data_IF_396062118175
#
_entry.id   IF_396062118175
#
_cell.length_a   1.000
_cell.length_b   1.000
_cell.length_c   1.000
_cell.angle_alpha   90.00
_cell.angle_beta   90.00
_cell.angle_gamma   90.00
#
_symmetry.space_group_name_H-M   'P 1'
#
loop_
_entity.id
_entity.type
_entity.pdbx_description
1 polymer ?
#
# COMPACT_ATOMS: atom_id res chain seq x y z
N UNK A 1 -2.35 -12.59 -16.00
CA UNK A 1 -1.37 -13.88 -16.18
C UNK A 1 0.15 -12.51 -15.82
N UNK A 2 0.13 -12.43 -16.99
CA UNK A 2 1.37 -11.77 -17.31
C UNK A 2 2.23 -11.05 -16.65
N UNK A 3 1.68 -10.03 -15.66
CA UNK A 3 1.23 -8.95 -14.87
C UNK A 3 1.71 -9.08 -14.21
N UNK A 4 0.88 -10.32 -13.15
CA UNK A 4 0.56 -10.52 -11.81
C UNK A 4 2.55 -11.66 -11.64
N UNK A 5 2.54 -12.42 -12.76
CA UNK A 5 3.78 -12.44 -12.51
C UNK A 5 4.93 -11.76 -12.41
N UNK A 6 4.82 -10.87 -12.73
CA UNK A 6 5.98 -9.41 -12.82
C UNK A 6 6.13 -8.50 -11.98
N UNK A 7 4.86 -8.78 -11.36
CA UNK A 7 4.77 -7.59 -10.14
C UNK A 7 5.50 -8.13 -8.91
N UNK A 8 4.91 -10.29 -8.88
CA UNK A 8 5.38 -11.06 -7.74
C UNK A 8 7.15 -11.11 -8.08
N UNK A 9 7.61 -11.30 -9.23
CA UNK A 9 9.30 -11.77 -9.32
C UNK A 9 10.22 -9.82 -9.44
N UNK A 10 9.18 -8.42 -9.63
CA UNK A 10 9.62 -7.74 -9.01
C UNK A 10 10.43 -7.27 -8.14
N UNK A 11 9.13 -7.58 -7.20
CA UNK A 11 9.24 -7.48 -5.18
C UNK A 11 9.73 -8.19 -4.87
N UNK A 12 10.05 -9.54 -5.19
CA UNK A 12 11.20 -10.28 -4.60
C UNK A 12 12.64 -10.16 -4.97
N UNK A 13 12.95 -9.29 -6.26
CA UNK A 13 14.05 -8.87 -6.12
C UNK A 13 14.47 -7.71 -5.70
N UNK A 14 13.47 -6.89 -5.20
CA UNK A 14 13.15 -5.86 -4.36
C UNK A 14 13.74 -6.14 -3.38
N UNK A 15 12.95 -6.82 -2.76
CA UNK A 15 13.50 -7.98 -1.42
C UNK A 15 14.78 -8.65 -1.11
N UNK A 16 15.41 -9.12 -2.12
CA UNK A 16 16.80 -9.38 -1.80
C UNK A 16 17.58 -8.58 -2.25
N UNK A 17 17.19 -7.31 -3.01
CA UNK A 17 17.89 -6.37 -3.47
C UNK A 17 18.51 -5.28 -1.90
N UNK A 18 17.14 -5.35 -1.15
CA UNK A 18 17.01 -4.40 0.06
C UNK A 18 17.57 -4.81 1.13
N UNK A 19 17.16 -6.17 1.57
CA UNK A 19 17.38 -7.06 2.64
C UNK A 19 15.97 -6.70 3.61
N UNK A 20 15.03 -6.40 3.66
CA UNK A 20 13.78 -6.36 4.40
C UNK A 20 12.99 -6.51 3.16
N UNK A 21 11.69 -5.97 3.97
CA UNK A 21 10.64 -6.54 3.75
C UNK A 21 9.87 -5.08 4.42
N UNK A 22 10.40 -3.70 4.73
CA UNK A 22 9.92 -2.69 5.62
C UNK A 22 9.46 -1.79 4.37
N UNK A 23 8.29 -1.30 4.42
CA UNK A 23 8.26 0.05 3.10
C UNK A 23 8.87 1.04 3.78
N UNK A 24 8.95 1.23 4.65
CA UNK A 24 9.77 2.82 5.53
C UNK A 24 11.54 2.66 5.00
N UNK A 25 12.04 1.49 5.43
CA UNK A 25 13.21 1.51 4.72
C UNK A 25 13.65 1.27 3.13
N UNK A 26 12.92 0.63 2.54
CA UNK A 26 13.04 0.96 1.18
C UNK A 26 12.72 1.81 0.51
N UNK A 27 11.73 2.62 1.14
CA UNK A 27 11.44 4.60 0.87
C UNK A 27 13.04 5.23 0.78
N UNK A 28 13.15 5.16 2.23
CA UNK A 28 14.81 6.01 2.64
C UNK A 28 15.75 5.52 1.51
N UNK A 29 15.82 3.74 1.87
CA UNK A 29 16.85 3.39 0.62
C UNK A 29 17.02 4.13 -0.69
N UNK A 30 15.78 4.44 -1.26
CA UNK A 30 15.49 4.95 -2.50
C UNK A 30 15.48 6.74 -2.74
N UNK A 31 15.90 7.00 -1.67
CA UNK A 31 15.99 8.41 -1.46
C UNK A 31 14.10 9.14 -1.80
N UNK A 32 13.53 8.39 -0.58
CA UNK A 32 12.03 9.25 -0.46
C UNK A 32 12.14 9.52 0.26
N UNK A 33 11.55 11.04 0.68
CA UNK A 33 11.36 11.48 1.72
C UNK A 33 9.95 11.28 2.44
N UNK A 34 9.67 10.42 4.13
CA UNK A 34 8.69 9.50 4.48
C UNK A 34 8.17 10.84 5.47
N UNK A 35 6.79 11.75 5.47
CA UNK A 35 6.88 12.77 6.54
C UNK A 35 4.96 12.35 6.50
N UNK A 36 4.65 12.51 7.96
CA UNK A 36 3.19 12.81 8.30
C UNK A 36 2.54 14.17 7.37
N UNK A 37 1.35 14.08 7.04
CA UNK A 37 0.20 15.24 6.71
C UNK A 37 0.60 16.01 8.09
N UNK A 38 0.29 17.44 7.45
CA UNK A 38 0.52 18.38 8.52
C UNK A 38 -0.86 18.80 8.92
N UNK A 39 -1.53 18.99 7.66
CA UNK A 39 -3.34 18.74 7.94
C UNK A 39 -3.94 17.38 8.63
N UNK A 40 -5.12 17.72 9.18
CA UNK A 40 -6.05 16.95 9.27
C UNK A 40 -6.91 16.16 7.71
N UNK A 41 -6.26 15.16 7.33
CA UNK A 41 -7.18 14.70 6.07
C UNK A 41 -7.69 13.45 5.81
N UNK A 42 -8.36 13.08 5.27
CA UNK A 42 -9.41 12.17 5.01
C UNK A 42 -8.02 10.91 3.67
N UNK A 43 -7.36 11.46 3.27
CA UNK A 43 -5.98 10.76 2.50
C UNK A 43 -5.41 10.02 3.46
N UNK A 44 -5.11 8.72 3.58
CA UNK A 44 -4.28 8.16 3.69
C UNK A 44 -2.70 7.90 3.82
N UNK A 45 -2.60 8.12 2.36
CA UNK A 45 -1.09 8.52 1.76
C UNK A 45 -1.27 9.40 0.24
N UNK A 46 -0.31 9.61 0.16
CA UNK A 46 0.28 10.02 -1.28
C UNK A 46 1.58 9.73 -1.23
N UNK A 47 1.99 9.63 -2.77
CA UNK A 47 3.57 9.72 -3.06
C UNK A 47 3.26 10.87 -4.04
N UNK A 48 4.33 11.56 -4.54
CA UNK A 48 4.55 12.71 -5.07
C UNK A 48 5.95 13.30 -5.65
N UNK A 49 6.06 13.33 -6.49
CA UNK A 49 7.77 14.14 -7.53
C UNK A 49 7.61 15.30 -7.34
N UNK A 50 8.34 16.27 -6.44
CA UNK A 50 8.21 17.53 -6.68
C UNK A 50 9.79 17.97 -7.27
N UNK A 51 10.30 18.52 -8.62
CA UNK A 51 11.32 18.87 -8.84
C UNK A 51 12.16 17.93 -8.90
N UNK A 52 11.95 16.34 -9.13
CA UNK A 52 13.09 15.10 -8.61
C UNK A 52 13.36 14.84 -7.34
N UNK A 53 12.87 15.63 -6.36
CA UNK A 53 12.71 15.42 -5.07
C UNK A 53 11.02 14.16 -4.98
N UNK A 54 11.79 13.15 -3.98
CA UNK A 54 10.57 12.22 -4.07
C UNK A 54 9.94 12.32 -2.74
N UNK A 55 8.81 12.18 -2.51
CA UNK A 55 8.08 12.25 -0.81
C UNK A 55 6.74 11.57 -0.95
N UNK A 56 6.83 10.70 0.17
CA UNK A 56 5.30 10.29 0.75
C UNK A 56 4.73 10.71 1.67
N UNK A 57 3.41 10.86 1.90
CA UNK A 57 2.93 11.72 2.93
C UNK A 57 1.97 10.43 3.11
N UNK A 58 1.98 10.59 4.84
CA UNK A 58 1.15 9.58 5.47
C UNK A 58 -0.04 10.10 6.17
N UNK A 59 -0.97 9.13 6.65
CA UNK A 59 -2.19 10.45 7.69
C UNK A 59 -1.23 9.40 9.07
N UNK A 60 -1.04 10.75 10.03
CA UNK A 60 -0.69 10.82 10.99
C UNK A 60 -1.86 9.72 11.85
N UNK A 61 -2.87 9.84 11.73
CA UNK A 61 -3.94 8.92 12.40
C UNK A 61 -3.82 7.43 12.19
N UNK A 62 -2.97 7.11 11.26
CA UNK A 62 -3.07 5.50 10.82
C UNK A 62 -2.23 4.73 12.09
N UNK A 63 -2.97 3.79 12.29
CA UNK A 63 -2.02 3.16 13.55
C UNK A 63 -1.15 2.36 12.83
N UNK A 64 0.07 1.60 13.47
CA UNK A 64 1.14 0.80 12.92
C UNK A 64 0.89 0.11 11.58
N UNK A 65 -0.05 -1.05 11.87
CA UNK A 65 -0.51 -1.78 10.68
C UNK A 65 -0.85 -1.19 8.97
N UNK A 66 -1.91 0.04 9.32
CA UNK A 66 -1.79 0.37 8.05
C UNK A 66 -1.46 1.65 7.60
N UNK A 67 -0.28 2.19 8.38
CA UNK A 67 0.72 3.12 7.85
C UNK A 67 1.42 2.44 7.62
N UNK A 68 2.07 1.02 7.39
CA UNK A 68 2.48 0.06 6.83
C UNK A 68 2.28 -0.45 5.83
N UNK A 69 0.74 -0.43 5.68
CA UNK A 69 0.27 -0.69 4.76
C UNK A 69 0.42 0.12 3.29
N UNK A 70 0.14 1.63 3.91
CA UNK A 70 0.24 2.96 3.24
C UNK A 70 1.47 3.09 2.54
N UNK A 71 2.66 2.77 3.38
CA UNK A 71 3.54 2.91 2.95
C UNK A 71 4.04 2.30 2.27
N UNK A 72 3.43 0.68 1.91
CA UNK A 72 3.89 -0.24 0.97
C UNK A 72 2.88 -0.14 -0.31
N UNK A 73 2.09 0.51 -0.36
CA UNK A 73 1.11 1.05 -1.68
C UNK A 73 1.59 1.90 -1.90
N UNK A 74 2.13 3.48 -1.49
CA UNK A 74 2.85 4.11 -1.50
C UNK A 74 3.87 3.81 -2.27
N UNK A 75 4.89 2.69 -2.00
CA UNK A 75 6.08 2.43 -2.90
C UNK A 75 5.67 1.95 -4.18
N UNK A 76 4.68 1.21 -4.06
CA UNK A 76 4.09 0.63 -5.72
C UNK A 76 4.21 1.65 -6.61
N UNK A 77 3.46 2.44 -6.16
CA UNK A 77 3.45 3.93 -7.16
C UNK A 77 4.87 4.44 -7.46
N UNK A 78 5.52 4.63 -6.37
CA UNK A 78 6.89 4.82 -6.08
C UNK A 78 8.06 4.03 -7.71
N UNK A 79 7.29 2.73 -7.43
CA UNK A 79 7.77 1.75 -8.19
C UNK A 79 7.36 1.57 -10.17
N UNK A 80 6.18 1.68 -10.33
CA UNK A 80 5.07 1.36 -11.20
C UNK A 80 5.35 2.76 -12.15
N UNK A 81 4.59 4.01 -11.25
CA UNK A 81 3.88 5.46 -11.92
C UNK A 81 4.32 6.12 -11.22
N UNK A 82 5.37 7.04 -12.67
CA UNK A 82 6.27 8.08 -12.29
C UNK A 82 4.97 9.12 -12.70
N UNK A 83 4.51 9.23 -13.30
CA UNK A 83 3.66 10.30 -14.47
C UNK A 83 1.83 10.56 -13.92
N UNK A 84 1.83 11.47 -13.25
CA UNK A 84 1.07 11.64 -13.02
C UNK A 84 0.24 12.35 -14.56
N UNK A 85 -0.27 11.61 -15.23
CA UNK A 85 -1.28 12.19 -16.16
C UNK A 85 -2.45 12.51 -16.11
N UNK A 86 -3.04 14.12 -16.71
CA UNK A 86 -3.90 14.99 -16.82
C UNK A 86 -5.32 13.55 -16.64
N UNK A 87 -6.07 14.16 -15.52
CA UNK A 87 -7.02 13.18 -15.14
C UNK A 87 -8.45 13.42 -15.78
N UNK A 88 -8.39 14.29 -16.83
CA UNK A 88 -9.63 14.56 -17.36
C UNK A 88 -10.29 13.92 -18.14
N UNK A 89 -9.87 12.83 -18.91
CA UNK A 89 -10.45 11.46 -19.65
C UNK A 89 -10.53 10.10 -19.08
N UNK A 90 -11.53 9.77 -19.66
CA UNK A 90 -12.49 8.28 -19.30
C UNK A 90 -11.12 7.23 -19.46
N UNK A 91 -10.20 7.59 -20.24
CA UNK A 91 -8.94 6.30 -20.67
C UNK A 91 -7.74 6.87 -19.45
N UNK A 92 -7.73 8.14 -18.37
CA UNK A 92 -7.05 8.33 -17.60
C UNK A 92 -7.68 7.92 -16.36
N UNK A 93 -9.13 7.96 -16.20
CA UNK A 93 -9.61 7.18 -14.77
C UNK A 93 -9.56 5.36 -15.52
N UNK A 94 -9.42 4.77 -16.54
CA UNK A 94 -9.58 3.69 -16.68
C UNK A 94 -7.66 3.29 -16.22
N UNK A 95 -6.88 3.88 -16.30
CA UNK A 95 -5.39 4.24 -16.08
C UNK A 95 -5.00 3.99 -14.94
N UNK A 96 -5.78 5.27 -13.96
CA UNK A 96 -5.61 5.01 -12.40
C UNK A 96 -6.22 3.76 -11.87
N UNK A 97 -7.27 3.19 -12.63
CA UNK A 97 -8.02 1.99 -11.41
C UNK A 97 -6.80 1.23 -11.46
N UNK A 98 -6.07 1.16 -12.67
CA UNK A 98 -5.20 -0.11 -12.97
C UNK A 98 -4.07 -0.16 -12.19
N UNK A 99 -3.66 1.21 -12.14
CA UNK A 99 -2.35 1.44 -11.42
C UNK A 99 -2.63 1.68 -9.76
N UNK A 100 -3.70 1.67 -9.36
CA UNK A 100 -4.07 1.65 -7.86
C UNK A 100 -4.53 -0.04 -7.85
N UNK A 101 -4.59 -0.75 -8.61
CA UNK A 101 -4.65 -2.06 -8.04
C UNK A 101 -3.33 -2.51 -8.40
N UNK A 102 -2.46 -2.08 -9.16
CA UNK A 102 -1.13 -2.60 -9.40
C UNK A 102 -0.14 -2.50 -8.06
N UNK A 103 -0.41 -1.28 -7.37
CA UNK A 103 -0.16 -0.74 -6.19
C UNK A 103 -0.39 -1.70 -5.01
N UNK A 104 -1.71 -2.21 -5.19
CA UNK A 104 -2.37 -2.92 -3.96
C UNK A 104 -1.73 -4.21 -4.07
N UNK A 105 -1.59 -4.57 -5.82
CA UNK A 105 -0.48 -5.85 -5.89
C UNK A 105 0.56 -5.83 -5.30
N UNK A 106 1.22 -4.97 -5.71
CA UNK A 106 3.05 -5.04 -4.68
C UNK A 106 2.78 -4.68 -3.52
N UNK A 107 1.87 -4.05 -2.63
CA UNK A 107 1.67 -3.80 -1.36
C UNK A 107 1.65 -5.46 -0.54
N UNK A 108 0.87 -6.51 -1.26
CA UNK A 108 0.47 -7.35 -0.78
C UNK A 108 1.20 -8.55 -1.02
N UNK A 109 2.38 -8.41 -2.30
CA UNK A 109 3.30 -9.28 -2.43
C UNK A 109 4.68 -8.29 -1.12
N UNK A 110 4.66 -7.38 -1.37
CA UNK A 110 5.62 -7.37 -0.42
C UNK A 110 5.54 -7.25 1.28
N UNK A 111 4.19 -7.33 1.51
CA UNK A 111 4.06 -7.46 3.00
C UNK A 111 3.99 -8.83 3.93
N UNK A 112 3.13 -9.62 2.80
CA UNK A 112 2.87 -10.44 2.71
C UNK A 112 4.00 -12.23 2.23
N UNK A 113 4.30 -12.42 3.30
CA UNK A 113 5.24 -13.83 2.75
C UNK A 113 4.37 -14.95 2.20
N UNK A 114 5.04 -15.38 1.07
CA UNK A 114 4.12 -16.90 0.34
C UNK A 114 3.78 -17.90 1.17
N UNK A 115 4.84 -18.32 1.67
CA UNK A 115 5.13 -19.45 2.89
C UNK A 115 4.33 -19.36 3.59
N UNK A 116 4.20 -18.31 4.57
CA UNK A 116 3.67 -17.76 5.60
C UNK A 116 1.72 -17.89 5.55
N UNK A 117 1.14 -17.30 4.22
CA UNK A 117 0.05 -16.86 4.24
C UNK A 117 -0.26 -18.73 3.77
N UNK A 118 0.14 -18.97 3.11
CA UNK A 118 -0.15 -20.57 2.57
C UNK A 118 -0.28 -21.71 3.71
N UNK A 119 0.90 -21.79 4.54
CA UNK A 119 1.03 -22.43 5.72
C UNK A 119 -1.03 -22.06 6.76
N UNK A 120 -0.62 -20.55 6.59
CA UNK A 120 -1.99 -20.22 7.52
C UNK A 120 -3.22 -20.58 6.82
N UNK A 121 -3.11 -21.31 5.46
CA UNK A 121 -4.03 -21.01 4.63
C UNK A 121 -4.58 -22.44 4.61
N UNK A 122 -3.58 -23.37 5.02
CA UNK A 122 -3.51 -25.05 4.68
C UNK A 122 -4.12 -25.47 6.26
N UNK A 123 -3.46 -24.58 7.13
CA UNK A 123 -4.00 -24.85 8.45
C UNK A 123 -5.55 -24.82 9.18
N UNK A 124 -6.33 -24.06 8.12
CA UNK A 124 -7.43 -23.83 8.08
C UNK A 124 -8.21 -22.64 8.78
N UNK A 125 -7.07 -21.59 9.13
CA UNK A 125 -7.34 -20.36 9.23
C UNK A 125 -8.45 -19.53 8.15
N UNK A 126 -9.22 -18.88 8.79
CA UNK A 126 -10.05 -17.98 7.99
C UNK A 126 -9.49 -16.65 7.70
N UNK A 127 -9.41 -15.66 6.43
CA UNK A 127 -8.99 -14.59 6.33
C UNK A 127 -8.96 -13.77 7.47
N UNK A 128 -9.77 -13.64 8.26
CA UNK A 128 -9.35 -12.42 9.02
C UNK A 128 -8.39 -12.99 10.53
N UNK A 129 -8.22 -13.88 10.29
CA UNK A 129 -7.28 -14.70 11.75
C UNK A 129 -6.20 -14.90 10.77
N UNK A 130 -5.68 -15.00 9.35
CA UNK A 130 -4.73 -15.25 8.73
C UNK A 130 -3.86 -13.46 8.54
N UNK A 131 -5.05 -12.50 8.85
CA UNK A 131 -4.52 -11.23 8.55
C UNK A 131 -4.18 -10.57 9.83
N UNK A 132 -4.76 -11.37 10.69
CA UNK A 132 -4.20 -10.90 12.40
C UNK A 132 -3.12 -11.30 12.21
N UNK A 133 -3.05 -12.54 11.97
CA UNK A 133 -1.02 -13.28 12.10
C UNK A 133 -0.34 -12.40 11.31
N UNK A 134 -0.71 -12.02 10.28
CA UNK A 134 0.12 -11.26 9.23
C UNK A 134 0.34 -9.99 9.42
N UNK A 135 -0.31 -9.31 10.94
CA UNK A 135 -0.63 -8.01 10.94
C UNK A 135 -0.71 -7.12 9.66
N UNK A 136 -1.80 -7.33 9.15
CA UNK A 136 -2.37 -6.56 7.82
C UNK A 136 -4.32 -6.77 7.57
N UNK A 137 -4.60 -6.05 7.15
CA UNK A 137 -5.92 -5.76 6.67
C UNK A 137 -6.52 -7.71 5.68
N UNK A 138 -7.43 -7.88 5.80
CA UNK A 138 -8.09 -9.28 5.34
C UNK A 138 -7.92 -8.70 3.99
N UNK A 139 -8.50 -7.88 3.55
CA UNK A 139 -8.29 -7.15 1.88
C UNK A 139 -7.30 -7.21 1.01
N UNK A 140 -6.03 -7.11 2.10
CA UNK A 140 -4.38 -7.95 1.29
C UNK A 140 -4.26 -9.45 1.09
N UNK A 141 -4.92 -9.95 2.52
CA UNK A 141 -4.96 -11.10 2.25
C UNK A 141 -5.27 -12.04 0.79
N UNK A 142 -6.54 -11.07 0.73
CA UNK A 142 -7.59 -11.52 -0.10
C UNK A 142 -6.83 -11.08 -2.07
N UNK A 143 -6.39 -9.98 -1.89
CA UNK A 143 -5.20 -9.61 -3.11
C UNK A 143 -4.38 -10.72 -3.14
N UNK A 144 -3.56 -10.94 -2.16
CA UNK A 144 -1.87 -12.00 -2.33
C UNK A 144 -2.71 -13.58 -2.93
N UNK A 145 -3.51 -14.09 -1.95
CA UNK A 145 -4.24 -15.31 -2.05
C UNK A 145 -5.09 -15.49 -4.15
N UNK A 146 -5.71 -14.26 -4.59
CA UNK A 146 -6.15 -14.18 -5.35
C UNK A 146 -5.19 -14.00 -6.66
N UNK A 147 -3.92 -13.28 -6.56
CA UNK A 147 -2.89 -13.05 -7.50
C UNK A 147 -1.89 -14.89 -7.35
N UNK A 148 -1.79 -15.46 -5.99
CA UNK A 148 -1.62 -16.89 -6.46
C UNK A 148 -2.02 -17.85 -6.78
N UNK A 149 -3.76 -17.68 -6.84
CA UNK A 149 -4.41 -18.52 -7.81
C UNK A 149 -4.13 -18.07 -9.25
N UNK A 150 -4.52 -16.68 -9.77
CA UNK A 150 -3.64 -16.50 -10.91
C UNK A 150 -2.43 -17.12 -11.80
N UNK A 151 -1.33 -17.21 -10.27
CA UNK A 151 0.23 -18.09 -10.44
C UNK A 151 -0.14 -19.74 -10.82
N UNK A 152 -0.98 -19.69 -10.47
CA UNK A 152 -1.11 -21.45 -10.83
C UNK A 152 -0.92 -22.52 -9.51
N UNK A 153 -0.56 -21.56 -8.17
CA UNK A 153 -1.06 -22.08 -6.61
C UNK A 153 -2.75 -22.59 -6.39
N UNK A 154 -2.68 -24.04 -6.08
CA UNK A 154 -3.63 -24.81 -5.88
C UNK A 154 -4.18 -24.16 -4.26
N UNK A 155 -4.91 -22.89 -4.65
CA UNK A 155 -5.86 -22.46 -3.59
C UNK A 155 -7.37 -22.88 -3.92
N UNK A 156 -8.28 -23.17 -2.81
CA UNK A 156 -9.84 -23.50 -3.16
C UNK A 156 -10.06 -22.06 -2.64
N UNK A 157 -11.42 -21.53 -2.73
CA UNK A 157 -12.10 -20.77 -2.57
C UNK A 157 -12.25 -19.58 -4.01
N UNK A 158 -12.82 -18.35 -3.91
CA UNK A 158 -13.03 -17.04 -4.65
C UNK A 158 -12.87 -16.12 -3.42
N UNK A 159 -11.32 -15.42 -4.18
CA UNK A 159 -11.08 -14.04 -3.41
C UNK A 159 -10.94 -12.80 -4.34
N UNK A 160 -12.42 -12.19 -4.06
CA UNK A 160 -12.58 -10.60 -4.35
C UNK A 160 -11.49 -9.82 -4.15
N UNK A 161 -10.96 -9.00 -5.06
CA UNK A 161 -9.91 -8.05 -5.63
C UNK A 161 -10.83 -6.62 -5.58
N UNK A 162 -10.81 -5.68 -4.32
CA UNK A 162 -11.20 -4.68 -4.46
C UNK A 162 -9.95 -3.59 -4.68
N UNK A 163 -10.12 -2.89 -5.94
CA UNK A 163 -9.08 -2.54 -6.48
C UNK A 163 -9.17 -1.16 -5.61
N UNK A 164 -10.44 -0.45 -5.15
CA UNK A 164 -10.14 0.73 -4.30
C UNK A 164 -10.25 0.26 -2.77
N UNK A 165 -9.73 -0.12 -2.57
CA UNK A 165 -9.46 -0.74 -0.90
C UNK A 165 -9.02 0.50 -0.29
N UNK A 166 -7.86 0.97 -0.53
CA UNK A 166 -7.77 2.25 -0.05
C UNK A 166 -7.74 3.18 0.23
N UNK A 167 -8.99 3.46 -1.00
CA UNK A 167 -10.01 4.98 -0.96
C UNK A 167 -11.44 4.53 -0.19
N UNK A 168 -11.53 3.31 0.06
CA UNK A 168 -12.61 2.99 0.54
C UNK A 168 -12.78 2.85 2.36
N UNK A 169 -11.27 2.53 2.64
CA UNK A 169 -11.28 2.89 4.18
C UNK A 169 -11.61 4.25 4.17
N UNK A 170 -12.83 4.23 5.12
CA UNK A 170 -13.06 5.75 5.60
C UNK A 170 -11.98 6.02 6.88
N UNK A 171 -11.39 6.90 6.18
CA UNK A 171 -10.39 7.23 7.69
C UNK A 171 -11.31 7.64 8.86
N UNK A 172 -11.22 6.95 9.72
CA UNK A 172 -11.66 6.97 11.15
C UNK A 172 -13.14 8.06 11.09
N UNK A 173 -14.15 7.19 12.06
CA UNK A 173 -15.37 7.88 12.16
C UNK A 173 -15.17 9.58 12.43
N UNK A 174 -16.22 9.78 11.43
CA UNK A 174 -16.39 11.73 12.04
C UNK A 174 -16.60 12.02 13.29
N UNK A 175 -16.70 11.14 14.29
CA UNK A 175 -17.55 11.86 15.45
C UNK A 175 -16.11 12.05 16.38
N UNK A 176 -15.37 11.92 16.31
CA UNK A 176 -13.57 11.99 17.17
C UNK A 176 -13.51 13.43 16.27
N UNK A 177 -13.65 14.31 16.20
CA UNK A 177 -13.62 15.26 15.49
C UNK A 177 -12.88 16.44 17.11
N UNK A 178 -11.81 16.19 17.47
CA UNK A 178 -11.39 17.40 18.98
C UNK A 178 -10.89 18.16 18.10
N UNK A 179 -11.10 19.72 18.23
CA UNK A 179 -10.33 20.51 18.18
C UNK A 179 -9.56 21.52 18.70
N UNK A 180 -8.82 20.42 19.24
CA UNK A 180 -7.60 20.65 20.35
C UNK A 180 -6.33 20.97 19.74
N UNK A 181 -6.23 20.70 18.45
CA UNK A 181 -4.44 20.55 18.53
C UNK A 181 -4.46 21.76 16.77
N UNK A 182 -5.03 22.51 17.22
CA UNK A 182 -4.02 23.73 16.20
C UNK A 182 -3.17 24.55 17.09
N UNK A 183 -1.64 23.84 17.33
CA UNK A 183 -0.79 24.41 17.56
C UNK A 183 0.19 24.91 16.06
N UNK A 184 -0.20 25.91 15.62
CA UNK A 184 0.88 26.73 14.95
C UNK A 184 2.66 26.48 15.22
N UNK A 185 3.39 25.68 14.12
CA UNK A 185 5.17 25.95 14.58
C UNK A 185 5.54 26.78 13.48
N UNK A 186 5.79 27.87 13.79
CA UNK A 186 6.16 28.89 12.09
C UNK A 186 7.65 28.45 11.95
N UNK A 187 8.20 27.67 12.80
CA UNK A 187 9.96 27.20 12.08
C UNK A 187 10.39 26.27 10.83
N UNK A 188 9.14 26.05 10.46
CA UNK A 188 9.53 24.76 9.70
C UNK A 188 9.81 24.94 8.19
N UNK A 189 10.05 26.38 7.90
CA UNK A 189 10.52 26.76 6.17
C UNK A 189 11.93 27.74 6.13
N UNK A 190 12.61 27.31 6.89
CA UNK A 190 14.01 27.62 7.16
C UNK A 190 14.76 26.96 6.03
N UNK A 191 14.84 26.64 5.12
CA UNK A 191 15.89 25.90 4.29
C UNK A 191 16.80 27.19 3.71
#
# INVERSE_FOLDING_TARGET
>A
MQKSRMIYEDVNALIEQEGTRDPHDILISRKVTVLPFRMDTNILGMYTDVVGKKFVFYNRRLDETMKRMVLAHELGHNFYHYDYADLSTAESMSKKSNEELEANIFAAHLLIKTEDILSLYEEGYDINEIASFLYVRPELCNIKLSELQKMGYKIAGNFSIQSDFFKNIKGMDEENWDSEFVHEDPDFFDF
#
